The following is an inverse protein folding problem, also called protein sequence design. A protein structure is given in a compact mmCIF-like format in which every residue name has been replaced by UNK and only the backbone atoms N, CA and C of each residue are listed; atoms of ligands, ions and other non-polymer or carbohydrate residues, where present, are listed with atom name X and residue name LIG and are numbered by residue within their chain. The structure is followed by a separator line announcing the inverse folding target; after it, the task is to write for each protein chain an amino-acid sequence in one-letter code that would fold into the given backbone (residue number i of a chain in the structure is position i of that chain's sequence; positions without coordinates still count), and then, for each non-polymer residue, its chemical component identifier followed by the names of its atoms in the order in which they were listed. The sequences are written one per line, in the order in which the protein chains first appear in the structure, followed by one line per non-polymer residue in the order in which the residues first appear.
data_IF_134221185949
#
_entry.id   IF_134221185949
#
_cell.length_a   1.000
_cell.length_b   1.000
_cell.length_c   1.000
_cell.angle_alpha   90.00
_cell.angle_beta   90.00
_cell.angle_gamma   90.00
#
_symmetry.space_group_name_H-M   'P 1'
#
loop_
_entity.id
_entity.type
_entity.pdbx_description
1 polymer ?
#
# COMPACT_ATOMS: atom_id res chain seq x y z
N UNK A 1 -3.99 -10.45 8.57
CA UNK A 1 -2.82 -9.70 8.28
C UNK A 1 -2.06 -9.09 8.95
N UNK A 2 -0.73 -8.63 8.90
CA UNK A 2 0.53 -8.28 9.57
C UNK A 2 0.63 -6.93 9.15
N UNK A 3 0.30 -5.67 10.02
CA UNK A 3 1.05 -4.64 9.86
C UNK A 3 2.07 -4.63 10.91
N UNK A 4 3.49 -3.82 10.31
CA UNK A 4 4.18 -3.62 11.09
C UNK A 4 4.46 -3.13 12.58
N UNK A 5 4.73 -2.84 13.41
CA UNK A 5 4.67 -2.46 14.60
C UNK A 5 4.64 -1.08 14.88
N UNK A 6 5.94 -0.79 13.57
CA UNK A 6 6.62 0.60 13.55
C UNK A 6 4.80 1.55 12.96
N UNK A 7 3.96 0.60 12.29
CA UNK A 7 2.82 1.55 11.41
C UNK A 7 1.67 1.95 12.55
N UNK A 8 2.10 1.38 13.95
CA UNK A 8 1.83 2.18 14.67
C UNK A 8 1.48 3.60 15.21
N UNK A 9 2.25 3.89 15.07
CA UNK A 9 3.29 5.10 15.32
C UNK A 9 2.66 6.16 14.69
N UNK A 10 2.61 5.67 13.44
CA UNK A 10 2.29 6.53 12.38
C UNK A 10 1.12 6.21 12.25
N UNK A 11 -0.24 5.69 12.42
CA UNK A 11 -1.45 5.87 12.99
C UNK A 11 -2.46 6.93 13.10
N UNK A 12 -2.92 7.57 12.31
CA UNK A 12 -3.68 8.86 13.04
C UNK A 12 -2.81 10.16 12.76
N UNK A 13 -1.72 10.25 12.05
CA UNK A 13 -1.35 11.05 11.28
C UNK A 13 -1.60 11.90 9.95
N UNK A 14 -2.39 13.15 10.56
CA UNK A 14 -2.92 13.67 9.46
C UNK A 14 -2.18 13.78 7.93
N UNK A 15 -3.27 13.49 7.00
CA UNK A 15 -2.61 14.24 5.69
C UNK A 15 -2.51 15.72 5.53
N UNK A 16 -2.17 15.97 5.05
CA UNK A 16 -1.63 17.32 4.63
C UNK A 16 -1.70 18.07 3.42
N UNK A 17 -2.16 19.03 2.73
CA UNK A 17 -2.14 19.35 1.27
C UNK A 17 -0.36 19.54 0.91
N UNK A 18 -0.15 19.55 0.04
CA UNK A 18 1.38 19.94 -0.96
C UNK A 18 1.02 21.52 -1.33
N UNK A 19 2.45 21.98 -1.03
CA UNK A 19 2.24 23.09 -0.79
C UNK A 19 3.30 23.61 -2.12
N UNK A 20 4.26 23.72 -2.02
CA UNK A 20 5.34 23.23 -3.25
C UNK A 20 6.27 22.18 -3.12
N UNK A 21 6.20 21.25 -2.32
CA UNK A 21 6.61 19.68 -2.50
C UNK A 21 5.96 18.55 -2.12
N UNK A 22 5.49 17.70 -3.62
CA UNK A 22 4.91 16.71 -3.78
C UNK A 22 5.65 15.09 -3.56
N UNK A 23 5.28 14.41 -2.20
CA UNK A 23 6.25 13.26 -1.51
C UNK A 23 5.27 12.26 -2.47
N UNK A 24 5.67 11.66 -3.29
CA UNK A 24 5.07 10.38 -3.97
C UNK A 24 6.10 9.38 -3.86
N UNK A 25 4.96 8.13 -3.02
CA UNK A 25 6.31 7.27 -2.68
C UNK A 25 5.52 6.11 -3.84
N UNK A 26 6.52 5.25 -4.48
CA UNK A 26 6.39 4.20 -5.35
C UNK A 26 6.89 2.50 -4.75
N UNK A 27 5.63 1.79 -4.22
CA UNK A 27 6.32 1.04 -3.92
C UNK A 27 5.61 0.16 -4.46
N UNK A 28 6.24 -1.02 -4.80
CA UNK A 28 6.07 -2.32 -5.59
C UNK A 28 6.08 -3.97 -4.61
N UNK A 29 5.65 -3.54 -3.50
CA UNK A 29 6.09 -4.42 -2.11
C UNK A 29 7.54 -5.23 -2.30
N UNK A 30 7.42 -6.67 -1.75
CA UNK A 30 9.01 -7.72 -1.44
C UNK A 30 9.75 -6.90 -2.16
N UNK A 31 9.59 -7.57 -3.50
CA UNK A 31 9.98 -7.71 -4.90
C UNK A 31 10.40 -6.80 -5.77
N UNK A 32 9.29 -5.87 -5.57
CA UNK A 32 9.46 -4.43 -6.36
C UNK A 32 8.99 -5.23 -7.44
N UNK A 33 8.14 -3.86 -8.46
CA UNK A 33 7.71 -4.53 -9.46
C UNK A 33 8.69 -3.55 -10.52
N UNK A 34 8.34 -3.97 -11.74
CA UNK A 34 9.22 -3.98 -13.05
C UNK A 34 8.75 -2.46 -13.63
N UNK A 35 7.02 -2.79 -13.47
CA UNK A 35 6.15 -1.94 -14.45
C UNK A 35 6.22 -0.52 -13.69
N UNK A 36 6.43 -0.45 -12.51
CA UNK A 36 6.74 0.95 -12.29
C UNK A 36 8.32 1.75 -12.48
N UNK A 37 9.25 0.71 -12.50
CA UNK A 37 10.18 1.15 -13.23
C UNK A 37 10.85 1.84 -14.62
N UNK A 38 9.43 1.41 -15.37
CA UNK A 38 8.84 1.62 -16.82
C UNK A 38 7.95 2.81 -16.91
N UNK A 39 7.15 2.67 -16.01
CA UNK A 39 6.04 3.74 -16.71
C UNK A 39 5.99 5.01 -15.09
N UNK A 40 6.99 4.69 -14.59
CA UNK A 40 6.51 6.33 -13.21
C UNK A 40 7.44 7.40 -13.95
N UNK A 41 9.20 6.71 -14.37
CA UNK A 41 9.77 8.07 -14.73
C UNK A 41 8.98 8.35 -16.17
N UNK A 42 8.76 8.07 -16.84
CA UNK A 42 8.66 8.43 -18.38
C UNK A 42 6.82 9.15 -18.19
N UNK A 43 6.20 8.58 -17.10
CA UNK A 43 4.59 9.77 -16.68
C UNK A 43 5.39 10.96 -16.21
N UNK A 44 6.09 11.06 -15.04
CA UNK A 44 6.60 12.19 -14.70
C UNK A 44 7.62 13.15 -15.82
N UNK A 45 8.00 12.37 -16.42
CA UNK A 45 8.75 13.23 -17.73
C UNK A 45 7.61 14.09 -18.32
N UNK A 46 6.18 13.57 -18.61
CA UNK A 46 4.82 14.50 -19.33
C UNK A 46 4.23 15.41 -18.28
N UNK A 47 4.49 14.84 -17.09
CA UNK A 47 4.13 16.71 -16.22
C UNK A 47 4.51 17.87 -16.81
N UNK A 48 3.51 18.96 -16.70
CA UNK A 48 3.59 19.87 -16.57
C UNK A 48 5.02 20.20 -15.96
N UNK A 49 5.79 21.20 -16.08
CA UNK A 49 7.43 21.65 -15.52
C UNK A 49 6.78 21.80 -14.14
N UNK A 50 5.84 23.50 -14.23
CA UNK A 50 5.44 23.61 -13.03
C UNK A 50 5.19 22.49 -11.63
N UNK A 51 4.50 21.65 -12.26
CA UNK A 51 4.51 20.39 -11.51
C UNK A 51 5.65 19.50 -11.03
N UNK A 52 6.32 19.32 -11.96
CA UNK A 52 7.55 18.65 -12.13
C UNK A 52 8.44 18.60 -11.16
N UNK A 53 8.62 20.33 -11.15
CA UNK A 53 9.47 20.07 -10.27
C UNK A 53 9.51 20.52 -8.81
N UNK A 54 8.28 20.39 -8.56
CA UNK A 54 7.68 20.30 -7.13
C UNK A 54 7.84 18.44 -6.66
N UNK A 55 8.01 17.38 -7.59
CA UNK A 55 7.64 16.11 -7.26
C UNK A 55 9.16 15.77 -6.40
N UNK A 56 9.00 14.83 -5.10
CA UNK A 56 10.21 14.35 -4.54
C UNK A 56 9.36 12.80 -4.48
N UNK A 57 10.80 12.03 -5.15
CA UNK A 57 10.24 10.36 -5.67
C UNK A 57 10.79 9.62 -4.66
N UNK A 58 10.33 8.77 -3.86
CA UNK A 58 11.18 7.92 -3.47
C UNK A 58 10.44 6.35 -3.93
N UNK A 59 10.99 5.49 -4.61
CA UNK A 59 10.45 4.34 -5.31
C UNK A 59 11.65 2.96 -5.35
N UNK A 60 10.59 2.04 -5.52
CA UNK A 60 11.64 0.50 -4.81
C UNK A 60 11.62 0.42 -6.12
N UNK A 61 13.32 0.00 -6.88
CA UNK A 61 13.11 -0.65 -8.03
C UNK A 61 13.60 -2.12 -7.70
N UNK A 62 13.71 -2.64 -8.71
CA UNK A 62 14.77 -3.99 -8.47
C UNK A 62 15.92 -3.66 -8.83
N UNK A 63 16.95 -4.25 -8.47
CA UNK A 63 18.17 -3.98 -8.82
C UNK A 63 19.00 -3.49 -9.97
N UNK A 64 18.56 -4.78 -10.65
CA UNK A 64 19.27 -4.63 -12.29
C UNK A 64 18.20 -3.14 -12.58
N UNK A 65 17.32 -2.60 -12.75
CA UNK A 65 16.68 -0.99 -12.64
C UNK A 65 16.99 -0.08 -12.00
N UNK A 66 18.01 -0.20 -10.63
CA UNK A 66 18.29 0.79 -10.48
C UNK A 66 19.14 1.99 -11.38
N UNK A 67 20.02 1.47 -11.05
CA UNK A 67 20.43 2.95 -12.52
C UNK A 67 19.85 3.32 -13.33
N UNK A 68 19.01 2.91 -14.49
CA UNK A 68 18.35 3.04 -15.69
C UNK A 68 16.91 4.17 -14.91
N UNK A 69 16.33 3.55 -13.81
CA UNK A 69 15.59 4.59 -12.84
C UNK A 69 16.22 6.22 -12.55
N UNK A 70 17.08 5.40 -11.50
CA UNK A 70 17.62 6.72 -11.21
C UNK A 70 18.42 8.08 -12.12
N UNK A 71 19.14 7.58 -13.56
CA UNK A 71 19.71 8.09 -14.40
C UNK A 71 18.44 8.69 -15.34
N UNK A 72 17.67 8.26 -15.23
CA UNK A 72 16.16 9.03 -15.72
C UNK A 72 15.32 9.75 -15.16
N UNK A 73 15.19 9.83 -13.68
CA UNK A 73 14.94 10.81 -12.52
C UNK A 73 15.67 12.02 -12.81
N UNK A 74 17.24 11.63 -12.51
CA UNK A 74 18.63 12.90 -12.52
C UNK A 74 18.27 13.77 -14.32
N UNK A 75 17.90 12.98 -15.08
CA UNK A 75 18.13 13.96 -16.34
C UNK A 75 17.08 14.75 -16.32
N UNK A 76 15.63 15.13 -15.74
CA UNK A 76 14.54 15.50 -15.54
C UNK A 76 14.52 16.63 -14.61
N UNK A 77 15.58 16.67 -13.50
CA UNK A 77 15.91 17.34 -12.69
C UNK A 77 14.85 17.06 -11.68
N UNK A 78 14.44 15.21 -11.39
CA UNK A 78 13.86 15.14 -10.53
C UNK A 78 14.32 14.93 -8.92
N UNK A 79 14.19 15.15 -7.66
CA UNK A 79 14.56 14.76 -6.47
C UNK A 79 14.29 13.11 -6.56
N UNK A 80 14.65 12.44 -6.36
CA UNK A 80 14.60 11.18 -6.44
C UNK A 80 15.67 10.34 -5.29
N UNK A 81 14.91 9.61 -4.70
CA UNK A 81 15.44 8.51 -3.48
C UNK A 81 15.05 6.94 -4.43
N UNK A 82 16.05 6.51 -5.26
CA UNK A 82 15.77 4.78 -5.38
C UNK A 82 16.30 3.93 -4.88
N UNK A 83 15.89 3.18 -4.34
CA UNK A 83 16.11 1.97 -3.45
C UNK A 83 15.57 0.50 -4.26
N UNK A 84 16.64 -0.46 -3.52
CA UNK A 84 16.06 -2.29 -3.72
C UNK A 84 15.14 -2.45 -3.19
N UNK A 85 15.05 -1.77 -1.89
CA UNK A 85 14.53 -2.05 -0.46
C UNK A 85 14.12 -1.19 0.30
N UNK A 86 12.80 -0.55 0.41
CA UNK A 86 12.66 0.68 1.67
C UNK A 86 12.61 -0.06 3.38
N UNK A 87 13.05 0.30 3.83
CA UNK A 87 13.44 -0.19 5.45
C UNK A 87 12.24 1.11 6.09
N UNK A 88 11.89 1.68 5.65
CA UNK A 88 11.67 3.17 6.54
C UNK A 88 10.09 3.45 5.91
N UNK A 89 9.51 2.25 5.16
CA UNK A 89 8.31 2.64 4.91
C UNK A 89 7.05 3.39 6.30
N UNK A 90 6.98 2.82 7.17
CA UNK A 90 5.93 3.59 8.17
C UNK A 90 6.59 5.61 7.62
N UNK A 91 7.79 5.64 7.73
CA UNK A 91 7.62 7.10 7.90
C UNK A 91 7.81 8.22 6.74
N UNK A 92 8.01 7.17 5.22
CA UNK A 92 7.78 7.22 3.75
C UNK A 92 6.08 7.30 3.99
N UNK A 93 5.26 6.99 4.41
CA UNK A 93 4.01 6.86 4.27
C UNK A 93 3.37 7.68 4.99
N UNK A 94 4.27 8.13 6.25
CA UNK A 94 3.60 9.06 7.41
C UNK A 94 3.90 10.42 6.24
N UNK A 95 4.87 10.46 5.85
CA UNK A 95 4.89 12.09 4.84
C UNK A 95 4.17 12.01 3.36
N UNK A 96 4.06 10.80 2.51
CA UNK A 96 3.19 10.99 1.26
C UNK A 96 2.48 11.28 1.40
N UNK A 97 2.42 12.33 -0.03
CA UNK A 97 1.20 12.94 -0.66
C UNK A 97 0.39 11.83 -1.69
N UNK A 98 0.79 11.05 -2.11
CA UNK A 98 0.10 9.86 -3.22
C UNK A 98 0.79 8.84 -2.57
N UNK A 99 0.61 7.57 -2.75
CA UNK A 99 1.15 6.24 -3.02
C UNK A 99 0.92 5.46 -4.37
N UNK A 100 1.66 4.95 -4.89
CA UNK A 100 1.58 4.04 -6.74
C UNK A 100 2.14 2.67 -5.72
N UNK A 101 1.19 1.92 -6.11
CA UNK A 101 1.93 0.24 -5.23
C UNK A 101 0.89 -0.59 -5.93
N UNK A 102 1.66 -2.16 -5.29
CA UNK A 102 0.28 -3.23 -5.57
C UNK A 102 0.05 -3.20 -4.58
N UNK A 103 -1.23 -4.17 -4.85
CA UNK A 103 -2.66 -4.39 -3.78
C UNK A 103 -2.17 -5.21 -2.78
N UNK A 104 -1.43 -5.81 -3.02
CA UNK A 104 -0.97 -6.89 -1.95
C UNK A 104 -1.88 -6.34 -0.08
N UNK A 105 -2.25 -7.43 0.57
CA UNK A 105 -2.94 -7.08 1.69
C UNK A 105 -1.88 -6.72 2.78
N UNK A 106 -1.13 -7.01 2.98
CA UNK A 106 -0.02 -6.31 3.88
C UNK A 106 -0.09 -4.82 3.35
N UNK A 107 0.60 -4.18 1.87
CA UNK A 107 0.81 -2.58 1.65
C UNK A 107 -0.66 -2.29 1.95
N UNK A 108 -1.84 -2.64 1.28
CA UNK A 108 -3.37 -2.19 1.69
C UNK A 108 -3.23 -1.84 3.00
N UNK A 109 -2.78 -2.75 3.87
CA UNK A 109 -3.41 -2.63 5.38
C UNK A 109 -2.30 -1.25 6.12
N UNK A 110 -1.23 -1.00 5.35
CA UNK A 110 -0.40 -0.02 5.43
C UNK A 110 -0.25 1.20 5.17
N UNK A 111 -0.73 1.01 3.80
CA UNK A 111 -1.36 2.66 3.37
C UNK A 111 -2.23 3.28 4.36
N UNK A 112 -3.74 2.00 4.35
CA UNK A 112 -4.76 2.44 5.08
C UNK A 112 -4.16 3.04 6.69
N UNK A 113 -3.60 2.53 7.53
CA UNK A 113 -2.80 3.07 8.80
C UNK A 113 -2.36 3.80 8.69
N UNK A 114 -1.70 4.42 7.76
CA UNK A 114 -1.02 5.50 7.80
C UNK A 114 -2.09 6.82 6.86
N UNK A 115 -3.61 6.30 6.69
CA UNK A 115 -4.17 7.55 5.75
C UNK A 115 -3.52 8.06 4.67
N UNK A 116 -3.12 7.38 3.70
CA UNK A 116 -2.62 7.77 2.32
C UNK A 116 -3.28 7.44 1.29
N UNK A 117 -4.28 8.58 0.31
CA UNK A 117 -4.34 8.13 -0.89
C UNK A 117 -3.27 7.16 -1.40
N UNK A 118 -3.90 6.84 -2.74
CA UNK A 118 -3.21 5.50 -3.35
C UNK A 118 -3.82 5.63 -5.02
N UNK A 119 -2.95 5.25 -5.51
CA UNK A 119 -3.13 4.47 -7.02
C UNK A 119 -2.40 3.10 -6.88
N UNK A 120 -3.39 2.38 -7.01
CA UNK A 120 -3.53 0.76 -7.11
C UNK A 120 -3.35 -0.02 -8.23
N UNK A 121 -1.82 -0.93 -8.74
CA UNK A 121 -1.68 -1.51 -10.43
C UNK A 121 -1.96 -2.99 -9.71
N UNK A 122 -3.08 -3.64 -9.93
CA UNK A 122 -3.10 -5.22 -8.71
C UNK A 122 -2.17 -5.71 -9.73
N UNK A 123 -1.19 -6.81 -9.33
CA UNK A 123 -0.89 -7.94 -10.09
C UNK A 123 -1.40 -8.66 -11.16
N UNK A 124 -1.20 -9.09 -12.00
CA UNK A 124 -2.38 -9.27 -12.82
C UNK A 124 -2.28 -11.22 -13.24
N UNK A 125 -1.51 -11.99 -13.02
CA UNK A 125 -1.27 -13.31 -12.48
C UNK A 125 -1.60 -14.00 -10.80
N UNK A 126 -2.54 -13.72 -10.63
CA UNK A 126 -2.72 -14.07 -8.67
C UNK A 126 -4.34 -15.38 -9.38
N UNK A 127 -3.52 -16.42 -9.05
CA UNK A 127 -4.65 -17.67 -9.20
C UNK A 127 -5.95 -17.57 -8.29
N UNK A 128 -5.87 -16.71 -7.39
CA UNK A 128 -7.07 -15.61 -6.95
C UNK A 128 -7.13 -14.23 -6.85
N UNK A 129 -7.64 -13.92 -8.06
CA UNK A 129 -7.53 -12.38 -8.20
C UNK A 129 -7.39 -11.79 -6.88
N UNK A 130 -7.20 -12.05 -5.51
CA UNK A 130 -7.20 -10.79 -4.89
C UNK A 130 -6.44 -9.53 -4.75
N UNK A 131 -5.87 -9.40 -5.60
CA UNK A 131 -5.10 -8.16 -5.22
C UNK A 131 -6.42 -7.42 -6.07
N UNK A 132 -7.17 -7.61 -7.15
CA UNK A 132 -7.83 -6.88 -7.42
C UNK A 132 -9.07 -6.49 -6.77
N UNK A 133 -9.46 -7.11 -6.56
CA UNK A 133 -10.67 -7.43 -4.98
C UNK A 133 -10.23 -6.49 -3.84
N UNK A 134 -9.01 -6.53 -3.33
CA UNK A 134 -8.43 -5.53 -2.36
C UNK A 134 -8.29 -4.34 -3.11
N UNK A 135 -7.89 -3.92 -4.61
CA UNK A 135 -7.76 -2.45 -5.12
C UNK A 135 -9.22 -1.91 -5.36
N UNK A 136 -9.78 -3.22 -5.60
CA UNK A 136 -12.04 -2.99 -5.56
C UNK A 136 -12.43 -2.22 -4.41
N UNK A 137 -12.29 -2.58 -3.57
CA UNK A 137 -12.90 -1.96 -2.32
C UNK A 137 -12.05 -0.77 -1.70
N UNK A 138 -10.46 -0.70 -1.74
CA UNK A 138 -10.30 0.63 -2.25
C UNK A 138 -10.65 2.14 -2.62
N UNK A 139 -10.77 1.52 -3.69
CA UNK A 139 -11.81 2.37 -4.80
C UNK A 139 -13.11 2.78 -4.73
N UNK A 140 -13.65 1.65 -4.17
CA UNK A 140 -15.07 1.54 -3.54
C UNK A 140 -15.45 2.35 -2.46
N UNK A 141 -14.36 2.56 -1.69
CA UNK A 141 -14.61 3.69 -0.22
C UNK A 141 -14.12 4.71 -0.41
N UNK A 142 -13.52 5.03 -1.98
CA UNK A 142 -13.06 6.30 -2.07
C UNK A 142 -11.73 6.66 -1.66
N UNK A 143 -11.17 5.66 -1.45
CA UNK A 143 -9.92 5.47 -0.32
C UNK A 143 -8.31 5.66 -1.90
N UNK A 144 -8.43 5.36 -2.94
CA UNK A 144 -7.77 5.50 -3.85
C UNK A 144 -8.68 5.25 -5.44
N UNK A 145 -7.42 5.24 -6.10
CA UNK A 145 -7.48 4.20 -7.87
C UNK A 145 -6.92 3.37 -7.88
N UNK A 146 -7.76 2.44 -8.58
CA UNK A 146 -7.41 1.16 -9.01
C UNK A 146 -6.86 1.25 -10.78
N UNK A 147 -5.64 0.96 -11.15
CA UNK A 147 -5.33 0.95 -12.72
C UNK A 147 -5.08 -0.26 -12.89
N UNK A 148 -5.80 -1.05 -14.01
CA UNK A 148 -5.44 -2.20 -14.59
C UNK A 148 -3.96 -2.12 -15.01
N UNK A 149 -2.86 -3.23 -14.80
CA UNK A 149 -1.53 -3.07 -15.00
C UNK A 149 -1.22 -3.13 -17.11
N UNK A 150 -2.34 -3.42 -17.71
CA UNK A 150 -2.53 -3.04 -19.00
C UNK A 150 -2.59 -1.51 -19.47
N UNK A 151 -3.49 -1.27 -18.50
CA UNK A 151 -3.79 0.51 -19.16
C UNK A 151 -2.92 1.24 -17.89
N UNK A 152 -2.11 0.85 -17.03
CA UNK A 152 -0.82 1.71 -16.98
C UNK A 152 -0.26 2.18 -17.85
N UNK A 153 -0.07 2.98 -18.21
CA UNK A 153 0.76 3.25 -19.11
C UNK A 153 1.18 4.94 -18.88
N UNK A 154 2.39 5.32 -19.43
CA UNK A 154 3.05 6.84 -19.14
C UNK A 154 2.13 7.84 -19.33
N UNK A 155 0.79 7.73 -20.45
CA UNK A 155 0.35 8.96 -20.92
C UNK A 155 -1.23 9.19 -19.74
N UNK A 156 -1.13 7.39 -19.37
CA UNK A 156 -2.46 7.64 -18.69
C UNK A 156 -1.85 7.95 -17.09
N UNK A 157 -0.85 7.42 -16.77
CA UNK A 157 -0.12 7.76 -15.24
C UNK A 157 -0.65 9.43 -15.14
N UNK A 158 0.36 9.89 -16.38
CA UNK A 158 0.89 11.65 -16.25
C UNK A 158 -0.33 12.26 -16.15
N UNK A 159 -1.36 11.82 -17.39
CA UNK A 159 -2.83 12.25 -17.24
C UNK A 159 -3.39 12.67 -15.72
N UNK A 160 -3.30 11.30 -15.05
CA UNK A 160 -3.78 11.11 -13.66
C UNK A 160 -3.22 11.86 -12.82
N UNK A 161 -1.62 11.71 -12.73
CA UNK A 161 -0.99 12.76 -11.73
C UNK A 161 -1.36 14.35 -11.95
N UNK A 162 -1.52 14.34 -13.22
CA UNK A 162 -1.61 16.51 -13.48
C UNK A 162 -3.17 16.42 -12.62
N UNK A 163 -3.80 15.76 -12.90
CA UNK A 163 -5.23 15.89 -12.59
C UNK A 163 -5.32 16.10 -10.67
N UNK A 164 -4.61 15.00 -10.12
CA UNK A 164 -4.77 14.71 -8.68
C UNK A 164 -3.77 16.08 -8.42
N UNK A 165 -2.73 16.58 -8.68
CA UNK A 165 -1.59 17.31 -7.99
C UNK A 165 -2.35 18.78 -8.58
N UNK A 166 -3.37 19.25 -9.48
CA UNK A 166 -4.09 19.96 -9.35
C UNK A 166 -5.50 20.41 -8.72
N UNK A 167 -5.68 19.30 -8.30
CA UNK A 167 -7.02 19.06 -7.52
C UNK A 167 -6.81 18.78 -6.21
N UNK A 168 -6.36 19.37 -5.37
CA UNK A 168 -5.50 18.63 -3.88
C UNK A 168 -6.83 18.07 -2.90
N UNK A 169 -8.03 18.56 -2.92
CA UNK A 169 -8.93 18.18 -2.62
C UNK A 169 -9.43 16.43 -2.64
N UNK A 170 -9.15 16.43 -4.10
CA UNK A 170 -9.57 15.05 -4.40
C UNK A 170 -8.24 13.69 -3.91
N UNK A 171 -7.37 14.25 -3.24
CA UNK A 171 -6.35 13.81 -2.69
C UNK A 171 -6.54 13.24 -1.09
N UNK A 172 -7.12 14.74 -0.51
CA UNK A 172 -7.66 15.24 0.71
C UNK A 172 -8.33 13.90 0.94
N UNK A 173 -9.58 14.09 -0.04
CA UNK A 173 -10.95 13.34 0.81
C UNK A 173 -10.54 11.66 0.27
N UNK A 174 -9.92 11.34 -0.42
CA UNK A 174 -8.73 9.98 -0.35
C UNK A 174 -8.13 9.45 0.47
N UNK A 175 -7.26 10.58 1.64
CA UNK A 175 -6.83 10.53 2.47
C UNK A 175 -7.69 9.90 3.16
N UNK A 176 -9.04 10.96 4.28
CA UNK A 176 -9.86 10.51 5.07
C UNK A 176 -10.59 9.23 4.62
N UNK A 177 -10.84 8.97 3.86
CA UNK A 177 -11.43 7.62 3.58
C UNK A 177 -10.71 6.96 3.50
N UNK A 178 -8.89 6.73 3.57
CA UNK A 178 -8.07 5.42 3.58
C UNK A 178 -8.15 5.38 5.24
N UNK A 179 -7.81 6.14 6.00
CA UNK A 179 -7.65 6.63 7.23
C UNK A 179 -8.89 5.78 7.78
N UNK A 180 -10.12 6.28 7.41
CA UNK A 180 -11.45 5.56 8.43
C UNK A 180 -11.53 3.99 7.50
N UNK A 181 -10.65 3.62 6.86
CA UNK A 181 -10.49 1.84 6.52
C UNK A 181 -9.23 1.71 7.44
N UNK A 182 -8.51 2.14 8.12
CA UNK A 182 -7.47 1.79 9.07
C UNK A 182 -7.95 0.46 10.37
N UNK A 183 -7.55 -0.36 10.10
CA UNK A 183 -7.47 -1.09 11.20
C UNK A 183 -6.18 -1.93 12.12
N UNK A 184 -5.68 -1.09 12.91
CA UNK A 184 -4.74 -0.69 13.64
C UNK A 184 -4.64 -1.91 14.81
N UNK A 185 -5.68 -2.40 15.30
CA UNK A 185 -5.59 -3.58 16.22
C UNK A 185 -6.18 -4.78 15.66
N UNK A 186 -6.23 -5.17 13.98
CA UNK A 186 -6.72 -5.96 13.36
C UNK A 186 -5.85 -7.82 13.54
N UNK A 187 -4.72 -7.22 14.67
CA UNK A 187 -3.76 -8.68 14.85
C UNK A 187 -4.57 -9.16 16.36
N UNK A 188 -4.58 -7.86 17.59
CA UNK A 188 -5.45 -8.19 18.41
C UNK A 188 -6.55 -8.88 18.34
N UNK A 189 -7.49 -8.36 17.57
CA UNK A 189 -8.73 -8.77 17.06
C UNK A 189 -9.04 -10.05 17.17
N UNK A 190 -7.82 -10.21 15.79
CA UNK A 190 -7.68 -12.00 15.35
C UNK A 190 -7.31 -12.40 17.02
N UNK A 191 -6.25 -12.24 17.58
CA UNK A 191 -5.67 -12.93 18.35
C UNK A 191 -7.14 -13.76 19.71
N UNK A 192 -8.32 -12.20 19.98
CA UNK A 192 -8.97 -12.22 20.84
C UNK A 192 -10.48 -13.34 19.89
N UNK A 193 -10.62 -13.50 19.27
CA UNK A 193 -11.42 -14.41 18.47
C UNK A 193 -10.90 -15.68 18.52
N UNK A 194 -9.59 -16.14 18.52
CA UNK A 194 -8.98 -17.34 18.56
C UNK A 194 -9.05 -17.45 20.08
N UNK A 195 -9.04 -16.99 21.06
CA UNK A 195 -9.12 -17.34 22.51
C UNK A 195 -11.03 -17.75 22.49
N UNK A 196 -11.55 -16.71 22.15
CA UNK A 196 -12.92 -16.94 21.85
C UNK A 196 -13.09 -18.54 21.57
N UNK A 197 -12.71 -19.01 20.08
CA UNK A 197 -13.10 -19.93 19.73
C UNK A 197 -12.53 -21.26 20.46
N UNK A 198 -11.49 -21.29 21.15
CA UNK A 198 -10.76 -22.21 22.20
C UNK A 198 -11.56 -22.31 23.25
N UNK A 199 -12.18 -21.41 23.88
CA UNK A 199 -12.54 -20.86 24.83
C UNK A 199 -14.15 -21.62 24.70
N UNK A 200 -14.85 -21.96 23.61
CA UNK A 200 -16.01 -22.06 23.06
C UNK A 200 -16.17 -23.87 22.68
N UNK A 201 -14.98 -24.14 22.33
CA UNK A 201 -14.96 -25.40 22.16
C UNK A 201 -14.85 -26.65 23.41
N UNK A 202 -16.27 -27.60 23.63
CA UNK A 202 -16.15 -28.15 24.56
C UNK A 202 -15.24 -29.31 25.02
N UNK A 203 -14.40 -29.32 25.95
CA UNK A 203 -13.35 -30.25 26.27
C UNK A 203 -13.71 -31.60 25.95
N UNK A 204 -13.14 -32.39 25.26
CA UNK A 204 -13.71 -34.06 25.48
C UNK A 204 -13.09 -34.35 25.97
N UNK A 205 -13.58 -34.45 26.90
CA UNK A 205 -12.85 -35.43 28.31
C UNK A 205 -13.17 -36.61 27.83
N UNK A 206 -11.84 -37.43 27.33
CA UNK A 206 -11.98 -39.36 27.66
C UNK A 206 -13.24 -39.79 28.79
N UNK A 207 -14.38 -40.22 28.57
CA UNK A 207 -15.31 -40.85 29.11
C UNK A 207 -14.62 -42.16 29.90
N UNK A 208 -14.27 -42.18 31.30
CA UNK A 208 -13.46 -43.26 32.18
C UNK A 208 -14.16 -44.78 32.14
N UNK A 209 -12.96 -44.98 31.35
CA UNK A 209 -13.17 -47.24 31.35
C UNK A 209 -14.07 -47.40 32.34
N UNK A 210 -15.26 -47.80 32.37
CA UNK A 210 -15.70 -48.72 32.93
C UNK A 210 -14.82 -49.93 33.72
N UNK A 211 -15.00 -50.19 34.59
CA UNK A 211 -13.48 -51.36 35.01
C UNK A 211 -14.48 -52.76 34.89
N UNK A 212 -14.04 -53.35 34.42
CA UNK A 212 -14.40 -54.51 34.15
C UNK A 212 -14.34 -55.69 35.66
N UNK A 213 -15.49 -55.62 36.44
CA UNK A 213 -15.35 -56.98 37.58
C UNK A 213 -15.49 -57.76 37.08
N UNK A 214 -14.01 -58.38 37.73
CA UNK A 214 -14.23 -60.58 37.72
C UNK A 214 -14.80 -60.57 38.98
N UNK A 215 -15.58 -61.49 39.09
CA UNK A 215 -16.23 -61.92 39.98
C UNK A 215 -15.52 -63.62 39.72
N UNK A 216 -15.59 -64.46 40.87
CA UNK A 216 -14.35 -65.40 41.16
C UNK A 216 -14.68 -66.68 41.08
#
# INVERSE_FOLDING_TARGET
MRVRPAMAAVAGKPWGPHQNRINLVVWGGALGARVFSQVVPDALARLPDALRTQVHVTQQARKEDLETVRAAYASMGITARVEPFLNDVPDLLANAHLVIGRAGGSSIAEITTAGRPSILVPLPLAASDEQTENARAITQAGAGWMVRQPDFTPVALASRLTDLFTTPQDLAQAAMAAAALARPDAAQRLANTVEECLQLSPSHAPSPSNGMETRP
#
